data_IF_397779709465
#
_entry.id   IF_397779709465
#
_cell.length_a   1.000
_cell.length_b   1.000
_cell.length_c   1.000
_cell.angle_alpha   90.00
_cell.angle_beta   90.00
_cell.angle_gamma   90.00
#
_symmetry.space_group_name_H-M   'P 1'
#
loop_
_entity.id
_entity.type
_entity.pdbx_description
1 polymer ?
#
# COMPACT_ATOMS: atom_id res chain seq x y z
N UNK A 1 -6.87 -9.21 -25.44
CA UNK A 1 -7.17 -10.72 -24.58
C UNK A 1 -8.03 -10.36 -23.77
N UNK A 2 -9.13 -11.01 -23.78
CA UNK A 2 -10.09 -11.31 -22.83
C UNK A 2 -9.63 -12.28 -21.83
N UNK A 3 -9.53 -11.35 -20.45
CA UNK A 3 -9.46 -12.72 -19.50
C UNK A 3 -10.38 -13.12 -18.69
N UNK A 4 -10.86 -14.51 -18.23
CA UNK A 4 -11.32 -15.14 -18.22
C UNK A 4 -12.06 -14.72 -16.49
N UNK A 5 -12.48 -13.47 -15.92
CA UNK A 5 -12.41 -13.04 -14.83
C UNK A 5 -14.21 -13.17 -14.65
N UNK A 6 -14.96 -13.75 -14.02
CA UNK A 6 -16.19 -14.04 -13.32
C UNK A 6 -16.40 -12.99 -12.35
N UNK A 7 -16.92 -11.35 -12.58
CA UNK A 7 -16.62 -10.46 -11.44
C UNK A 7 -18.11 -10.73 -11.08
N UNK A 8 -18.47 -11.15 -9.42
CA UNK A 8 -19.66 -11.13 -9.14
C UNK A 8 -20.28 -9.95 -8.49
N UNK A 9 -19.44 -9.07 -8.74
CA UNK A 9 -19.98 -7.33 -8.83
C UNK A 9 -21.19 -6.81 -8.89
N UNK A 10 -21.96 -7.77 -9.94
CA UNK A 10 -23.62 -7.82 -10.44
C UNK A 10 -24.87 -7.93 -9.71
N UNK A 11 -24.42 -8.41 -8.24
CA UNK A 11 -25.16 -8.94 -7.39
C UNK A 11 -25.19 -7.88 -6.60
N UNK A 12 -23.97 -7.13 -5.95
CA UNK A 12 -23.85 -6.36 -4.92
C UNK A 12 -24.18 -5.24 -4.88
N UNK A 13 -25.92 -4.70 -4.47
CA UNK A 13 -26.35 -3.28 -4.86
C UNK A 13 -25.92 -2.56 -3.41
N UNK A 14 -25.66 -1.53 -3.39
CA UNK A 14 -25.36 -0.47 -2.29
C UNK A 14 -24.59 -0.94 -1.34
N UNK A 15 -24.15 -1.81 -1.15
CA UNK A 15 -23.28 -2.33 0.46
C UNK A 15 -21.35 -2.61 0.47
N UNK A 16 -20.71 -2.39 -0.64
CA UNK A 16 -19.86 -2.51 -0.96
C UNK A 16 -19.37 -4.00 -1.27
N UNK A 17 -18.35 -4.18 -1.18
CA UNK A 17 -18.00 -5.67 -1.75
C UNK A 17 -16.74 -5.88 -1.06
N UNK A 18 -16.28 -7.20 -0.40
CA UNK A 18 -15.02 -8.41 -0.05
C UNK A 18 -14.62 -9.48 -1.07
N UNK A 19 -14.14 -9.05 -2.04
CA UNK A 19 -13.06 -10.08 -2.91
C UNK A 19 -12.20 -10.41 -2.33
N UNK A 20 -11.56 -11.42 -2.89
CA UNK A 20 -10.25 -12.45 -2.63
C UNK A 20 -9.51 -12.55 -3.98
N UNK A 21 -8.79 -11.75 -4.37
CA UNK A 21 -8.02 -12.13 -5.84
C UNK A 21 -6.35 -12.69 -4.88
N UNK A 22 -6.93 -13.99 -5.24
CA UNK A 22 -5.64 -14.94 -5.13
C UNK A 22 -4.56 -14.74 -6.17
N UNK A 23 -3.68 -15.45 -5.48
CA UNK A 23 -2.02 -15.69 -6.90
C UNK A 23 -2.83 -16.07 -8.41
N UNK A 24 -2.63 -16.12 -9.44
CA UNK A 24 -3.03 -16.71 -10.29
C UNK A 24 -2.00 -17.06 -11.62
N UNK A 25 -1.63 -18.15 -11.63
CA UNK A 25 -0.73 -18.66 -12.91
C UNK A 25 -1.47 -18.66 -14.32
N UNK A 26 -1.06 -17.42 -14.85
CA UNK A 26 -1.39 -17.23 -16.24
C UNK A 26 -1.07 -17.82 -17.42
N UNK A 27 -1.66 -18.37 -18.62
CA UNK A 27 -0.48 -18.49 -19.95
C UNK A 27 0.79 -17.39 -20.18
N UNK A 28 0.11 -16.19 -19.81
CA UNK A 28 0.93 -15.05 -19.88
C UNK A 28 2.17 -14.90 -18.89
N UNK A 29 1.83 -15.41 -18.03
CA UNK A 29 2.31 -15.06 -16.73
C UNK A 29 2.28 -16.12 -15.80
N UNK A 30 3.58 -17.22 -15.83
CA UNK A 30 3.66 -18.29 -14.88
C UNK A 30 4.53 -18.12 -13.30
N UNK A 31 4.50 -16.95 -13.44
CA UNK A 31 5.14 -16.67 -11.71
C UNK A 31 4.40 -16.26 -10.82
N UNK A 32 4.41 -16.85 -9.78
CA UNK A 32 3.81 -16.36 -8.77
C UNK A 32 4.42 -14.76 -8.03
N UNK A 33 3.27 -14.24 -7.06
CA UNK A 33 3.32 -13.09 -6.97
C UNK A 33 5.27 -12.47 -6.51
N UNK A 34 5.81 -11.66 -7.45
CA UNK A 34 7.32 -11.44 -6.92
C UNK A 34 7.61 -10.63 -5.79
N UNK A 35 6.45 -9.92 -5.25
CA UNK A 35 5.89 -9.11 -4.08
C UNK A 35 5.05 -8.40 -3.71
N UNK A 36 4.71 -7.94 -3.01
CA UNK A 36 3.56 -6.67 -2.52
C UNK A 36 3.29 -6.03 -3.50
N UNK A 37 4.23 -4.78 -4.43
CA UNK A 37 3.78 -4.06 -5.73
C UNK A 37 3.50 -5.16 -7.03
N UNK A 38 3.61 -6.18 -7.54
CA UNK A 38 3.85 -7.20 -8.49
C UNK A 38 2.17 -8.08 -8.11
N UNK A 39 1.74 -8.37 -7.10
CA UNK A 39 0.47 -9.05 -6.64
C UNK A 39 -0.76 -7.43 -6.98
N UNK A 40 -0.52 -6.41 -7.01
CA UNK A 40 -0.75 -5.22 -7.12
C UNK A 40 -1.15 -5.18 -8.83
N UNK A 41 0.06 -5.03 -9.50
CA UNK A 41 0.66 -5.23 -10.51
C UNK A 41 -0.02 -6.11 -11.58
N UNK A 42 -0.18 -7.16 -11.50
CA UNK A 42 -1.23 -8.44 -11.65
C UNK A 42 -2.42 -8.29 -11.94
N UNK A 43 -3.11 -7.44 -11.25
CA UNK A 43 -4.88 -6.96 -11.11
C UNK A 43 -4.83 -5.80 -11.37
N UNK A 44 -3.84 -5.01 -11.59
CA UNK A 44 -3.87 -3.76 -11.93
C UNK A 44 -5.06 -3.27 -12.65
N UNK A 45 -5.30 -4.10 -14.24
CA UNK A 45 -6.38 -3.98 -15.04
C UNK A 45 -7.70 -4.44 -14.46
N UNK A 46 -7.98 -5.15 -13.38
CA UNK A 46 -9.46 -4.71 -12.67
C UNK A 46 -9.48 -3.73 -11.58
N UNK A 47 -8.39 -3.12 -11.14
CA UNK A 47 -8.28 -2.47 -10.01
C UNK A 47 -8.81 -1.03 -11.24
N UNK A 48 -8.42 -0.83 -12.24
CA UNK A 48 -8.52 0.51 -13.04
C UNK A 48 -9.82 0.71 -13.59
N UNK A 49 -10.57 -0.28 -13.47
CA UNK A 49 -12.50 -0.25 -13.88
C UNK A 49 -12.49 0.34 -12.57
N UNK A 50 -12.53 0.18 -11.55
CA UNK A 50 -12.75 1.34 -10.35
C UNK A 50 -13.26 2.29 -10.22
N UNK A 51 -14.07 3.12 -10.42
CA UNK A 51 -14.83 4.57 -10.38
C UNK A 51 -14.18 5.23 -8.92
N UNK A 52 -12.82 5.00 -8.82
CA UNK A 52 -12.71 5.46 -7.19
C UNK A 52 -11.86 6.73 -7.26
N UNK A 53 -11.44 7.60 -6.08
CA UNK A 53 -10.63 8.80 -6.00
C UNK A 53 -8.73 8.20 -5.69
N UNK A 54 -9.37 7.48 -4.65
CA UNK A 54 -7.91 6.98 -3.96
C UNK A 54 -7.65 5.34 -3.50
N UNK A 55 -7.16 4.68 -3.94
CA UNK A 55 -6.87 3.22 -3.16
C UNK A 55 -6.18 3.04 -1.99
N UNK A 56 -6.64 2.94 -1.21
CA UNK A 56 -6.57 2.51 0.18
C UNK A 56 -5.61 1.07 0.38
N UNK A 57 -4.28 1.19 0.55
CA UNK A 57 -3.00 0.00 0.92
C UNK A 57 -2.64 -0.36 1.88
N UNK A 58 -3.23 -1.32 2.73
CA UNK A 58 -3.06 -1.31 3.80
C UNK A 58 -1.98 -3.36 4.19
N UNK A 59 -1.46 -3.69 4.90
CA UNK A 59 -1.13 -4.62 5.29
C UNK A 59 -1.60 -5.26 6.23
N UNK A 60 -2.15 -6.73 5.85
CA UNK A 60 -2.96 -7.42 6.25
C UNK A 60 -2.64 -8.26 7.75
N UNK A 61 -1.70 -8.47 8.14
CA UNK A 61 -0.66 -9.10 9.45
C UNK A 61 -0.23 -8.50 10.30
N UNK A 62 -0.92 -6.58 10.65
CA UNK A 62 -0.68 -5.77 11.83
C UNK A 62 -2.24 -5.84 12.72
N UNK A 63 -1.97 -6.28 13.92
CA UNK A 63 -2.93 -5.63 14.77
C UNK A 63 -3.19 -4.11 15.51
N UNK A 64 -3.89 -3.53 14.65
CA UNK A 64 -4.02 -2.19 15.41
C UNK A 64 -5.85 -1.54 14.90
N UNK A 65 -5.66 -0.63 15.59
CA UNK A 65 -7.74 -0.43 15.64
C UNK A 65 -6.74 1.87 14.30
N UNK A 66 -7.19 1.96 13.27
CA UNK A 66 -7.64 3.21 13.18
C UNK A 66 -8.31 4.28 12.13
N UNK A 67 -8.82 5.14 12.47
CA UNK A 67 -9.64 6.05 11.89
C UNK A 67 -9.65 6.53 10.26
N UNK A 68 -9.08 5.43 9.64
CA UNK A 68 -8.73 5.74 8.07
C UNK A 68 -9.46 7.12 7.75
N UNK A 69 -10.55 7.73 7.84
CA UNK A 69 -11.24 8.84 7.38
C UNK A 69 -10.68 10.01 7.65
N UNK A 70 -10.00 10.17 8.70
CA UNK A 70 -8.68 11.08 9.28
C UNK A 70 -7.24 11.02 8.17
N UNK A 71 -6.87 9.87 8.04
CA UNK A 71 -6.24 9.63 6.95
C UNK A 71 -6.41 10.77 5.59
N UNK A 72 -7.28 9.42 5.25
CA UNK A 72 -7.96 10.34 3.67
C UNK A 72 -7.79 11.78 3.63
N UNK A 73 -8.62 11.97 4.93
CA UNK A 73 -8.37 13.69 4.73
C UNK A 73 -6.93 14.14 5.02
N UNK A 74 -6.12 13.85 5.33
CA UNK A 74 -4.67 14.44 5.23
C UNK A 74 -4.30 14.35 4.05
N UNK A 75 -4.65 13.26 3.33
CA UNK A 75 -4.07 13.19 1.69
C UNK A 75 -4.72 14.17 0.96
N UNK A 76 -5.99 14.37 0.64
CA UNK A 76 -6.64 14.99 0.42
C UNK A 76 -6.21 16.54 0.63
N UNK A 77 -6.21 16.96 1.75
CA UNK A 77 -5.84 18.70 2.51
C UNK A 77 -3.92 18.71 1.89
N UNK A 78 -3.64 17.79 1.68
CA UNK A 78 -2.01 18.06 1.50
C UNK A 78 -1.52 17.87 0.23
N UNK A 79 -2.60 17.66 -0.84
CA UNK A 79 -2.69 17.09 -1.83
C UNK A 79 -1.93 16.56 -2.02
N UNK A 80 -1.64 15.20 -1.77
CA UNK A 80 -0.54 14.59 -1.97
C UNK A 80 -0.55 13.34 -2.69
N UNK A 81 0.40 12.88 -3.85
CA UNK A 81 -0.41 11.36 -4.64
C UNK A 81 -0.33 10.19 -3.96
N UNK A 82 0.87 10.49 -2.41
CA UNK A 82 0.78 9.27 -2.16
C UNK A 82 1.15 9.49 -0.56
N UNK A 83 0.33 9.02 0.61
CA UNK A 83 0.30 9.46 2.01
C UNK A 83 1.00 7.83 2.70
N UNK A 84 1.54 8.00 3.45
CA UNK A 84 2.62 7.25 3.87
C UNK A 84 2.36 7.11 6.19
N UNK A 85 1.46 5.96 6.33
CA UNK A 85 1.08 5.89 7.82
C UNK A 85 2.12 6.07 8.45
N UNK A 86 3.23 6.75 9.57
CA UNK A 86 4.40 6.54 10.18
C UNK A 86 3.70 6.29 11.57
N UNK A 87 4.72 5.27 11.83
CA UNK A 87 4.87 5.23 13.40
C UNK A 87 6.00 5.52 14.13
N UNK A 88 6.29 6.81 15.18
CA UNK A 88 7.91 6.44 15.81
C UNK A 88 8.28 5.29 16.29
N UNK A 89 9.32 5.19 16.34
CA UNK A 89 10.01 4.10 16.86
C UNK A 89 11.80 4.31 17.75
N UNK A 90 12.01 3.24 18.14
CA UNK A 90 13.42 3.37 18.60
C UNK A 90 14.18 2.91 18.19
N UNK A 91 15.81 2.80 18.50
CA UNK A 91 16.62 2.71 17.39
C UNK A 91 16.75 1.63 17.09
N UNK A 92 16.82 0.55 18.65
CA UNK A 92 16.32 -0.63 18.50
C UNK A 92 15.67 -1.67 17.79
N UNK A 93 14.40 -1.08 17.35
CA UNK A 93 13.81 -2.09 16.44
C UNK A 93 13.96 -0.94 15.00
N UNK A 94 13.98 0.21 14.69
CA UNK A 94 14.27 0.82 13.44
C UNK A 94 14.60 -0.35 12.17
N UNK A 95 15.74 -1.12 12.12
CA UNK A 95 16.36 -2.18 11.99
C UNK A 95 15.41 -2.49 10.71
N UNK A 96 14.27 -3.50 11.57
CA UNK A 96 13.34 -4.04 10.92
C UNK A 96 12.42 -3.32 9.94
N UNK A 97 12.24 -2.12 9.54
CA UNK A 97 11.31 -1.31 9.07
C UNK A 97 11.83 -0.23 8.25
N UNK A 98 11.00 0.40 7.15
CA UNK A 98 11.40 1.53 6.30
C UNK A 98 11.32 2.58 7.22
N UNK A 99 12.61 3.54 7.28
CA UNK A 99 12.25 4.53 8.04
C UNK A 99 12.70 5.92 6.66
N UNK A 100 12.32 6.97 7.41
CA UNK A 100 11.76 7.97 6.33
C UNK A 100 11.95 9.64 7.30
N UNK A 101 12.60 10.24 6.53
CA UNK A 101 12.83 11.64 6.77
C UNK A 101 11.73 12.54 6.73
N UNK A 102 11.15 13.61 7.53
CA UNK A 102 9.91 14.25 6.46
C UNK A 102 10.47 15.50 7.08
N UNK A 103 10.49 16.93 5.94
CA UNK A 103 10.57 18.12 6.47
C UNK A 103 9.47 18.73 7.13
N UNK A 104 9.37 20.05 7.70
CA UNK A 104 8.74 20.77 8.92
C UNK A 104 7.13 20.39 8.59
N UNK A 105 7.01 20.43 7.21
CA UNK A 105 5.64 20.10 6.54
C UNK A 105 5.21 18.75 6.70
N UNK A 106 5.93 17.88 6.92
CA UNK A 106 5.85 16.46 6.86
C UNK A 106 6.02 15.62 5.89
N UNK A 107 6.26 16.53 4.74
CA UNK A 107 6.69 15.64 3.19
C UNK A 107 8.05 14.97 3.94
N UNK A 108 7.58 13.46 3.21
CA UNK A 108 8.34 12.36 3.03
C UNK A 108 9.89 13.37 2.17
N UNK A 109 11.12 12.91 2.70
CA UNK A 109 12.10 13.22 1.55
C UNK A 109 13.01 12.52 1.47
N UNK A 110 13.11 11.66 2.18
CA UNK A 110 14.20 10.36 1.67
C UNK A 110 13.54 8.85 2.48
N UNK A 111 13.94 8.00 2.08
CA UNK A 111 13.30 6.95 2.63
C UNK A 111 14.32 5.81 2.29
N UNK A 112 13.97 4.74 3.45
CA UNK A 112 15.50 3.52 3.54
C UNK A 112 14.79 2.51 3.98
N UNK A 113 14.63 1.39 3.28
CA UNK A 113 14.26 0.03 4.02
C UNK A 113 15.32 -1.06 4.54
N UNK A 114 14.61 -1.14 5.54
CA UNK A 114 15.37 -2.06 6.27
C UNK A 114 16.90 -1.65 6.83
N UNK A 115 17.55 0.11 6.93
CA UNK A 115 18.51 0.29 6.99
C UNK A 115 19.68 -0.29 8.27
N UNK A 116 21.08 -0.75 8.11
CA UNK A 116 21.87 -1.33 8.60
C UNK A 116 23.18 -0.11 8.57
N UNK A 117 24.49 -0.08 9.47
CA UNK A 117 25.29 0.51 9.58
C UNK A 117 24.88 2.00 9.22
N UNK A 118 25.95 2.49 8.11
CA UNK A 118 25.98 4.08 8.27
C UNK A 118 24.44 4.33 7.91
N UNK A 119 23.82 3.59 6.92
CA UNK A 119 22.48 4.21 6.24
C UNK A 119 21.41 3.98 7.39
N UNK A 120 21.17 3.10 8.59
CA UNK A 120 20.97 3.59 9.57
C UNK A 120 21.32 5.09 10.56
N UNK A 121 22.36 5.23 10.48
CA UNK A 121 22.92 6.50 11.30
C UNK A 121 22.50 7.72 10.57
N UNK A 122 22.95 7.67 9.26
CA UNK A 122 21.97 8.39 8.63
C UNK A 122 20.51 8.79 8.58
N UNK A 123 20.09 7.66 8.99
CA UNK A 123 18.32 7.85 9.33
C UNK A 123 17.92 8.64 10.71
N UNK A 124 18.87 9.00 11.23
CA UNK A 124 18.28 9.34 12.70
C UNK A 124 17.97 10.90 12.10
N UNK A 125 16.61 11.41 13.60
CA UNK A 125 16.23 12.75 13.06
C UNK A 125 16.29 13.16 14.83
#
# INVERSE_FOLDING_TARGET
MLRAYASNMSGYKNEGFVEVLAAQQSPENTDWFQGTADAVRQYLWLIEEQNVLEFLVFAGDHLYRTDYEKFIQAHRVSDADITVAALPMDEKRATAFGLMKIEKEGRIIEFSKKPKGEKLQAMKV
#
